data_IF_396485131129
#
_entry.id   IF_396485131129
#
_cell.length_a   1.000
_cell.length_b   1.000
_cell.length_c   1.000
_cell.angle_alpha   90.00
_cell.angle_beta   90.00
_cell.angle_gamma   90.00
#
_symmetry.space_group_name_H-M   'P 1'
#
loop_
_entity.id
_entity.type
_entity.pdbx_description
1 polymer ?
#
# COMPACT_ATOMS: atom_id res chain seq x y z
N UNK A 1 39.13 18.69 0.62
CA UNK A 1 37.77 18.36 0.66
C UNK A 1 36.67 16.88 1.22
N UNK A 2 37.19 16.96 3.01
CA UNK A 2 37.10 15.38 3.84
C UNK A 2 35.50 14.70 3.32
N UNK A 3 35.66 13.67 2.88
CA UNK A 3 34.41 12.64 2.57
C UNK A 3 34.76 12.48 4.35
N UNK A 4 33.69 13.00 4.71
CA UNK A 4 32.64 12.40 5.67
C UNK A 4 32.59 11.03 5.98
N UNK A 5 32.49 10.20 6.80
CA UNK A 5 32.23 8.52 6.48
C UNK A 5 30.73 8.49 6.60
N UNK A 6 30.22 8.44 6.07
CA UNK A 6 28.61 8.59 6.42
C UNK A 6 28.99 6.87 6.70
N UNK A 7 28.17 6.75 7.71
CA UNK A 7 27.86 5.21 8.60
C UNK A 7 26.26 4.78 7.70
N UNK A 8 26.88 3.20 7.10
CA UNK A 8 25.97 2.80 5.93
C UNK A 8 24.72 2.84 6.64
N UNK A 9 23.27 2.71 5.98
CA UNK A 9 21.95 2.22 6.31
C UNK A 9 22.53 1.08 6.51
N UNK A 10 22.23 0.54 7.98
CA UNK A 10 21.93 -0.97 7.90
C UNK A 10 20.57 -1.60 7.89
N UNK A 11 20.28 -3.04 8.26
CA UNK A 11 18.65 -3.76 8.46
C UNK A 11 18.39 -3.36 9.60
N UNK A 12 19.31 -2.88 10.36
CA UNK A 12 17.66 -1.94 11.65
C UNK A 12 17.63 -0.83 11.66
N UNK A 13 17.73 -0.11 10.53
CA UNK A 13 17.31 1.33 10.48
C UNK A 13 16.02 1.23 9.41
N UNK A 14 16.13 -0.27 8.87
CA UNK A 14 15.10 -0.42 8.06
C UNK A 14 13.55 -1.27 9.08
N UNK A 15 14.10 -1.78 10.22
CA UNK A 15 13.12 -2.09 11.28
C UNK A 15 12.51 -1.48 12.03
N UNK A 16 13.53 -0.25 12.09
CA UNK A 16 13.00 0.75 12.95
C UNK A 16 12.30 1.75 12.21
N UNK A 17 12.50 1.95 10.87
CA UNK A 17 11.43 2.54 9.84
C UNK A 17 9.98 2.03 9.55
N UNK A 18 10.54 0.87 9.39
CA UNK A 18 9.17 -0.09 9.30
C UNK A 18 8.25 0.43 10.90
N UNK A 19 8.64 -0.10 12.03
CA UNK A 19 8.15 0.25 13.08
C UNK A 19 7.50 1.39 13.28
N UNK A 20 8.22 2.68 12.73
CA UNK A 20 7.62 3.81 13.08
C UNK A 20 6.37 4.09 11.98
N UNK A 21 6.39 3.37 10.29
CA UNK A 21 5.52 3.19 9.82
C UNK A 21 3.98 2.36 10.50
N UNK A 22 4.21 1.83 10.58
CA UNK A 22 3.27 0.44 11.37
C UNK A 22 2.84 1.00 12.69
N UNK A 23 3.32 2.56 13.37
CA UNK A 23 2.74 3.17 14.17
C UNK A 23 2.01 4.31 13.73
N UNK A 24 2.61 4.87 13.02
CA UNK A 24 1.68 5.76 12.17
C UNK A 24 0.39 5.66 11.50
N UNK A 25 0.07 4.29 10.61
CA UNK A 25 -0.81 3.63 10.21
C UNK A 25 -1.72 3.44 10.89
N UNK A 26 -1.50 2.42 12.02
CA UNK A 26 -2.54 2.30 13.04
C UNK A 26 -2.72 3.66 14.38
N UNK A 27 -2.38 4.64 14.18
CA UNK A 27 -2.79 5.62 14.24
C UNK A 27 -3.59 6.64 13.75
N UNK A 28 -2.75 6.85 12.65
CA UNK A 28 -3.69 7.42 12.11
C UNK A 28 -5.39 7.03 11.47
N UNK A 29 -5.47 5.58 10.97
CA UNK A 29 -6.72 4.63 11.38
C UNK A 29 -7.57 5.04 12.56
N UNK A 30 -6.79 4.93 13.70
CA UNK A 30 -7.62 5.08 15.03
C UNK A 30 -8.13 6.56 15.09
N UNK A 31 -7.56 7.56 14.36
CA UNK A 31 -7.49 9.47 14.31
C UNK A 31 -8.88 9.53 13.62
N UNK A 32 -9.01 8.68 12.18
CA UNK A 32 -9.77 8.75 11.68
C UNK A 32 -11.17 8.05 11.69
N UNK A 33 -11.41 7.09 12.40
CA UNK A 33 -11.99 6.54 13.37
C UNK A 33 -12.69 6.92 14.13
N UNK A 34 -11.86 7.71 14.63
CA UNK A 34 -12.56 8.56 16.14
C UNK A 34 -12.85 10.01 16.04
N UNK A 35 -12.81 10.76 14.41
CA UNK A 35 -13.20 11.98 14.33
C UNK A 35 -14.39 11.44 13.71
N UNK A 36 -14.90 10.30 12.91
CA UNK A 36 -15.84 9.60 12.60
C UNK A 36 -17.02 8.96 13.54
N UNK A 37 -16.66 9.39 14.64
CA UNK A 37 -17.43 8.75 16.35
C UNK A 37 -17.18 7.38 16.43
N UNK A 38 -16.61 6.77 16.35
CA UNK A 38 -16.26 5.15 16.86
C UNK A 38 -15.67 5.16 18.29
N UNK A 39 -16.72 4.58 18.96
CA UNK A 39 -16.51 4.35 20.91
C UNK A 39 -15.48 3.36 21.08
N UNK A 40 -14.98 2.06 20.04
CA UNK A 40 -14.23 0.85 20.07
C UNK A 40 -13.18 0.83 19.76
N UNK A 41 -12.08 0.08 20.22
CA UNK A 41 -11.00 0.44 19.92
C UNK A 41 -10.63 -0.67 18.45
N UNK A 42 -11.39 -0.12 17.32
CA UNK A 42 -11.32 -0.67 16.02
C UNK A 42 -9.94 -1.42 15.88
N UNK A 43 -10.09 -2.83 14.90
CA UNK A 43 -9.03 -3.72 15.29
C UNK A 43 -9.21 -4.57 13.91
N UNK A 44 -8.40 -6.11 13.30
CA UNK A 44 -8.46 -6.52 12.18
C UNK A 44 -10.10 -7.30 11.90
N UNK A 45 -10.51 -7.41 13.01
CA UNK A 45 -11.95 -8.02 12.96
C UNK A 45 -12.69 -6.82 11.88
N UNK A 46 -12.65 -5.91 12.23
CA UNK A 46 -13.61 -4.51 11.57
C UNK A 46 -12.86 -4.32 10.40
N UNK A 47 -11.83 -4.59 9.90
CA UNK A 47 -11.41 -3.81 8.74
C UNK A 47 -11.66 -5.08 7.79
N UNK A 48 -11.64 -7.06 8.42
CA UNK A 48 -12.01 -7.99 8.01
C UNK A 48 -13.57 -7.89 7.34
N UNK A 49 -14.54 -7.48 8.22
CA UNK A 49 -15.83 -6.98 8.31
C UNK A 49 -16.38 -5.88 7.32
N UNK A 50 -15.79 -4.71 7.03
CA UNK A 50 -16.04 -4.21 6.07
C UNK A 50 -15.36 -4.38 4.54
N UNK A 51 -14.05 -4.99 4.78
CA UNK A 51 -13.46 -6.49 3.35
C UNK A 51 -14.77 -6.87 3.30
N UNK A 52 -15.32 -8.28 3.79
CA UNK A 52 -16.20 -9.09 3.67
C UNK A 52 -17.42 -8.52 3.27
N UNK A 53 -18.26 -7.27 3.93
CA UNK A 53 -19.02 -6.67 3.36
C UNK A 53 -19.40 -6.17 2.01
N UNK A 54 -20.17 -6.58 1.61
CA UNK A 54 -20.62 -6.44 0.10
C UNK A 54 -20.48 -7.03 -0.95
N UNK A 55 -20.21 -6.68 -2.55
CA UNK A 55 -19.77 -7.39 -3.31
C UNK A 55 -18.47 -7.52 -3.79
N UNK A 56 -17.85 -8.66 -3.93
CA UNK A 56 -16.24 -9.14 -4.53
C UNK A 56 -16.06 -9.50 -5.39
N UNK A 57 -15.18 -9.55 -6.69
CA UNK A 57 -14.96 -10.03 -7.78
C UNK A 57 -14.33 -11.58 -7.38
N UNK A 58 -14.76 -12.61 -7.86
CA UNK A 58 -14.19 -14.03 -7.85
C UNK A 58 -12.96 -14.30 -7.39
N UNK A 59 -11.85 -13.38 -8.03
CA UNK A 59 -10.63 -13.57 -7.74
C UNK A 59 -9.97 -12.69 -6.61
N UNK A 60 -11.11 -12.34 -6.01
CA UNK A 60 -10.74 -11.34 -4.54
C UNK A 60 -9.87 -12.58 -3.95
N UNK A 61 -8.83 -12.32 -3.53
CA UNK A 61 -7.74 -13.32 -2.67
C UNK A 61 -8.49 -13.48 -0.97
N UNK A 62 -7.93 -14.85 -0.50
CA UNK A 62 -9.19 -14.88 1.13
C UNK A 62 -8.23 -14.30 1.85
N UNK A 63 -9.26 -13.66 3.10
CA UNK A 63 -8.04 -12.81 3.72
C UNK A 63 -6.86 -13.50 4.54
N UNK A 64 -6.66 -14.23 4.88
CA UNK A 64 -5.26 -14.86 5.67
C UNK A 64 -3.86 -14.66 4.37
N UNK A 65 -4.53 -14.60 2.88
CA UNK A 65 -3.28 -13.91 1.65
C UNK A 65 -2.49 -12.92 2.35
N UNK A 66 -3.53 -11.66 2.67
CA UNK A 66 -2.78 -10.21 3.10
C UNK A 66 -1.58 -10.10 3.61
N UNK A 67 -1.61 -11.15 4.70
CA UNK A 67 -0.28 -11.09 5.72
C UNK A 67 0.68 -11.51 5.47
N UNK A 68 1.09 -12.71 4.52
CA UNK A 68 2.04 -12.92 3.74
C UNK A 68 2.61 -12.47 2.96
N UNK A 69 1.46 -12.20 2.03
CA UNK A 69 1.90 -10.83 0.76
C UNK A 69 1.98 -9.27 1.13
N UNK A 70 1.69 -8.99 2.25
CA UNK A 70 2.12 -7.83 2.98
C UNK A 70 3.64 -8.04 3.41
N UNK A 71 3.89 -8.90 4.21
CA UNK A 71 5.33 -9.07 4.65
C UNK A 71 6.10 -9.17 3.50
N UNK A 72 6.05 -10.36 2.46
CA UNK A 72 6.71 -10.38 1.19
C UNK A 72 7.23 -8.64 0.60
N UNK A 73 6.52 -8.14 0.57
CA UNK A 73 6.16 -6.94 -0.10
C UNK A 73 7.01 -5.67 0.42
N UNK A 74 6.85 -6.12 2.06
CA UNK A 74 7.76 -4.99 2.85
C UNK A 74 8.98 -5.28 2.79
N UNK A 75 9.48 -6.58 2.87
CA UNK A 75 10.97 -6.67 3.13
C UNK A 75 11.14 -6.58 1.64
N UNK A 76 11.15 -6.18 0.49
CA UNK A 76 11.37 -6.11 -0.66
C UNK A 76 11.61 -4.47 -1.28
N UNK A 77 10.43 -3.59 -0.46
CA UNK A 77 10.59 -2.34 -0.61
C UNK A 77 11.54 -1.99 0.34
N UNK A 78 11.64 -2.67 1.46
CA UNK A 78 13.03 -1.43 3.00
C UNK A 78 14.03 -2.25 2.45
N UNK A 79 14.29 -3.21 1.32
CA UNK A 79 15.82 -4.16 1.20
C UNK A 79 15.98 -2.73 0.05
N UNK A 80 14.95 -2.20 -0.74
CA UNK A 80 15.49 -1.77 -2.32
C UNK A 80 15.51 -0.05 -1.67
N UNK A 81 14.84 0.35 -0.45
CA UNK A 81 15.42 1.81 -0.17
C UNK A 81 16.78 1.51 0.71
N UNK A 82 16.94 0.35 1.72
CA UNK A 82 18.00 0.93 2.38
C UNK A 82 19.36 0.92 1.31
N UNK A 83 19.29 0.01 0.16
CA UNK A 83 19.89 -0.06 -1.04
C UNK A 83 20.01 0.85 -1.54
N UNK A 84 19.07 1.52 -2.45
CA UNK A 84 19.11 3.14 -2.41
C UNK A 84 19.64 4.16 -1.70
N UNK A 85 19.70 3.97 -0.05
CA UNK A 85 20.00 4.98 1.28
C UNK A 85 21.50 5.27 0.78
N UNK A 86 22.54 3.42 0.49
CA UNK A 86 23.65 3.32 -0.12
C UNK A 86 24.65 3.63 -1.11
N UNK A 87 23.06 4.01 -2.01
CA UNK A 87 24.13 4.61 -3.27
C UNK A 87 24.61 5.91 -3.25
N UNK A 88 25.76 6.04 -4.28
CA UNK A 88 26.21 7.27 -4.00
C UNK A 88 25.16 8.37 -4.38
N UNK A 89 25.38 9.92 -3.81
CA UNK A 89 24.43 10.90 -4.33
C UNK A 89 24.36 11.40 -5.42
N UNK A 90 22.79 11.24 -6.08
CA UNK A 90 22.66 11.28 -7.64
C UNK A 90 21.45 11.74 -7.75
N UNK A 91 20.90 12.90 -8.90
CA UNK A 91 19.66 12.98 -9.26
C UNK A 91 19.04 11.78 -9.56
N UNK A 92 18.98 10.89 -9.88
CA UNK A 92 18.43 9.30 -10.24
C UNK A 92 18.11 8.89 -8.72
N UNK A 93 19.28 8.77 -7.75
CA UNK A 93 18.75 8.34 -6.59
C UNK A 93 17.78 9.13 -6.17
N UNK A 94 17.91 10.59 -5.88
CA UNK A 94 16.84 11.46 -5.28
C UNK A 94 15.54 11.19 -5.55
N UNK A 95 15.26 11.54 -6.55
CA UNK A 95 13.95 10.22 -7.71
C UNK A 95 13.79 9.67 -7.09
N UNK A 96 14.01 8.26 -7.00
CA UNK A 96 13.98 6.86 -6.56
C UNK A 96 13.47 7.25 -5.23
N UNK A 97 14.23 7.79 -4.06
CA UNK A 97 14.07 8.09 -2.92
C UNK A 97 12.61 8.76 -2.62
N UNK A 98 12.42 10.23 -3.64
CA UNK A 98 10.71 10.49 -3.21
C UNK A 98 9.98 9.65 -4.17
N UNK A 99 10.05 9.02 -4.86
CA UNK A 99 8.93 8.01 -5.46
C UNK A 99 8.76 6.95 -3.76
N UNK A 100 9.84 6.54 -3.29
CA UNK A 100 9.71 5.66 -2.26
C UNK A 100 8.86 6.42 -1.24
N UNK A 101 9.61 7.47 -1.01
CA UNK A 101 8.86 8.43 0.30
C UNK A 101 7.49 8.30 0.11
N UNK A 102 7.08 9.43 -0.65
CA UNK A 102 5.29 9.25 -1.31
C UNK A 102 4.84 7.71 -1.14
N UNK A 103 5.65 7.07 -1.71
CA UNK A 103 4.98 4.97 -1.53
C UNK A 103 5.17 4.74 -0.19
N UNK A 104 5.84 5.45 1.03
CA UNK A 104 5.44 4.56 2.22
C UNK A 104 4.20 6.05 2.66
N UNK A 105 4.38 7.01 2.69
CA UNK A 105 3.33 8.07 2.66
C UNK A 105 1.83 7.82 2.41
N UNK A 106 1.52 6.65 1.36
CA UNK A 106 0.42 6.28 0.53
C UNK A 106 0.23 4.99 1.58
N UNK A 107 0.99 4.52 1.74
CA UNK A 107 0.87 2.87 2.20
C UNK A 107 0.42 3.36 3.43
N UNK A 108 1.09 4.19 4.03
CA UNK A 108 0.64 4.87 6.08
C UNK A 108 -0.53 5.39 5.99
N UNK A 109 -1.34 6.34 5.14
CA UNK A 109 -2.78 6.71 5.07
C UNK A 109 -3.29 5.83 4.40
N UNK A 110 -3.17 4.79 4.05
CA UNK A 110 -4.05 4.04 3.53
C UNK A 110 -5.20 3.27 4.27
N UNK A 111 -4.89 3.22 5.57
CA UNK A 111 -5.64 2.25 6.87
C UNK A 111 -6.93 3.26 6.93
N UNK A 112 -6.43 4.56 7.17
CA UNK A 112 -7.28 5.60 7.69
C UNK A 112 -7.77 6.40 6.39
N UNK A 113 -7.71 6.20 5.36
CA UNK A 113 -8.20 6.90 4.32
C UNK A 113 -9.46 5.49 3.30
N UNK A 114 -9.23 4.23 3.43
CA UNK A 114 -9.83 3.30 3.12
C UNK A 114 -11.04 2.47 4.43
N UNK A 115 -10.24 1.93 5.18
CA UNK A 115 -11.29 1.81 6.65
C UNK A 115 -11.39 2.58 7.53
N UNK A 116 -10.78 3.49 7.71
CA UNK A 116 -10.97 4.79 8.85
C UNK A 116 -11.85 5.18 8.44
N UNK A 117 -12.06 5.87 7.24
CA UNK A 117 -13.17 6.54 6.70
C UNK A 117 -13.97 5.60 6.19
N UNK A 118 -14.28 3.77 6.27
CA UNK A 118 -14.95 3.65 5.09
C UNK A 118 -15.66 3.68 4.06
N UNK A 119 -14.48 4.03 3.10
CA UNK A 119 -14.72 4.61 1.71
C UNK A 119 -14.00 3.75 0.40
N UNK A 120 -14.98 2.32 -0.30
CA UNK A 120 -14.07 1.89 -0.66
C UNK A 120 -13.56 2.95 -2.23
N UNK A 121 -14.07 3.98 -2.55
CA UNK A 121 -13.60 4.92 -3.61
C UNK A 121 -12.10 5.13 -3.45
N UNK A 122 -11.75 5.41 -1.66
CA UNK A 122 -10.77 5.67 -1.08
C UNK A 122 -9.59 4.49 -1.57
N UNK A 123 -10.49 3.33 -0.89
CA UNK A 123 -9.41 2.18 -1.29
C UNK A 123 -8.73 2.19 -2.93
N UNK A 124 -10.06 2.40 -3.65
CA UNK A 124 -9.14 2.35 -4.96
C UNK A 124 -7.94 3.36 -5.19
N UNK A 125 -8.47 4.56 -4.91
CA UNK A 125 -7.57 5.56 -5.25
C UNK A 125 -6.24 5.39 -4.92
N UNK A 126 -5.99 4.89 -3.73
CA UNK A 126 -4.81 4.82 -2.79
C UNK A 126 -4.15 3.52 -3.46
N UNK A 127 -4.62 2.76 -3.28
CA UNK A 127 -3.95 1.04 -4.58
C UNK A 127 -3.93 1.68 -5.88
N UNK A 128 -4.55 2.47 -6.16
CA UNK A 128 -4.44 2.85 -7.71
C UNK A 128 -2.99 3.68 -7.79
N UNK A 129 -2.76 4.81 -6.80
CA UNK A 129 -1.65 5.34 -6.31
C UNK A 129 0.06 4.86 -6.40
N UNK A 130 -0.76 4.22 -5.20
CA UNK A 130 0.64 3.26 -4.81
C UNK A 130 1.12 2.39 -5.88
N UNK A 131 0.10 2.08 -6.70
CA UNK A 131 0.69 0.57 -7.90
C UNK A 131 1.21 2.10 -8.77
N UNK A 132 0.96 2.54 -9.32
CA UNK A 132 1.45 3.76 -10.26
C UNK A 132 2.96 4.53 -9.73
N UNK A 133 2.96 5.05 -8.42
CA UNK A 133 4.84 4.72 -7.46
C UNK A 133 5.27 3.74 -7.41
N UNK A 134 4.76 2.50 -6.98
CA UNK A 134 5.84 1.70 -7.40
C UNK A 134 6.66 1.31 -8.56
N UNK A 135 6.02 1.35 -9.82
CA UNK A 135 5.73 1.21 -11.14
C UNK A 135 6.76 2.16 -11.50
N UNK A 136 6.65 3.56 -11.26
CA UNK A 136 7.69 4.61 -11.60
C UNK A 136 8.63 4.23 -10.66
N UNK A 137 8.90 3.72 -9.47
CA UNK A 137 9.91 3.60 -8.65
C UNK A 137 10.83 2.18 -9.93
N UNK A 138 9.92 1.12 -10.21
CA UNK A 138 10.55 0.16 -10.41
C UNK A 138 11.24 0.56 -11.70
N UNK A 139 10.90 1.66 -12.98
CA UNK A 139 11.44 2.12 -14.07
C UNK A 139 12.42 2.81 -13.47
N UNK A 140 12.55 3.48 -12.74
CA UNK A 140 14.00 4.75 -12.02
C UNK A 140 14.55 3.13 -11.93
N UNK A 141 14.83 2.52 -11.01
CA UNK A 141 15.58 1.26 -10.09
C UNK A 141 16.06 0.85 -11.69
N UNK A 142 15.63 0.29 -12.56
CA UNK A 142 16.05 -0.62 -14.07
C UNK A 142 16.65 0.19 -14.80
N UNK A 143 16.02 1.51 -15.73
CA UNK A 143 16.51 2.57 -16.78
C UNK A 143 16.84 3.42 -16.24
N UNK A 144 17.10 4.34 -14.77
CA UNK A 144 18.05 4.94 -14.34
C UNK A 144 19.00 4.82 -13.90
N UNK A 145 19.14 4.22 -12.67
CA UNK A 145 19.54 3.44 -11.96
C UNK A 145 20.63 2.36 -12.60
N UNK A 146 20.04 1.72 -13.46
CA UNK A 146 20.59 -0.04 -13.99
C UNK A 146 21.01 -0.76 -12.71
N UNK A 147 19.86 -0.84 -11.74
CA UNK A 147 20.01 -2.29 -10.99
C UNK A 147 19.04 -2.72 -10.86
N UNK A 148 19.07 -4.02 -11.67
CA UNK A 148 18.19 -4.94 -11.99
C UNK A 148 17.72 -5.76 -10.51
N UNK A 149 19.06 -5.95 -9.47
CA UNK A 149 18.39 -6.06 -8.14
C UNK A 149 17.60 -5.31 -7.75
N UNK A 150 17.32 -4.21 -7.40
CA UNK A 150 16.64 -3.35 -6.97
C UNK A 150 15.35 -3.14 -7.95
N UNK A 151 15.07 -2.90 -8.62
CA UNK A 151 14.00 -3.32 -9.53
C UNK A 151 13.60 -4.70 -9.42
N UNK A 152 14.25 -5.87 -9.07
CA UNK A 152 13.35 -7.35 -9.07
C UNK A 152 13.03 -7.27 -7.14
N UNK A 153 13.29 -6.44 -6.47
CA UNK A 153 12.49 -6.25 -5.38
C UNK A 153 11.43 -5.87 -4.89
N UNK A 154 10.75 -4.88 -5.88
CA UNK A 154 9.77 -4.11 -5.84
C UNK A 154 9.03 -5.37 -7.11
N UNK A 155 9.12 -6.30 -7.66
CA UNK A 155 8.52 -7.00 -8.31
C UNK A 155 6.94 -7.62 -8.01
N UNK A 156 7.83 -8.60 -6.33
CA UNK A 156 6.07 -9.44 -5.89
C UNK A 156 5.04 -7.95 -5.45
N UNK A 157 5.69 -6.27 -5.31
CA UNK A 157 5.00 -5.58 -5.00
C UNK A 157 3.83 -5.14 -6.33
N UNK A 158 4.45 -4.66 -7.48
CA UNK A 158 3.95 -4.21 -8.80
C UNK A 158 2.88 -5.11 -8.76
N UNK A 159 3.04 -6.61 -8.92
CA UNK A 159 2.44 -8.07 -9.05
C UNK A 159 0.80 -7.67 -8.20
N UNK A 160 1.23 -7.23 -6.95
CA UNK A 160 0.48 -7.65 -5.61
C UNK A 160 -0.75 -6.20 -5.89
N UNK A 161 -0.16 -5.60 -5.96
CA UNK A 161 -0.84 -4.03 -6.37
C UNK A 161 -1.91 -3.96 -8.01
N UNK A 162 -1.04 -4.36 -8.89
CA UNK A 162 -1.64 -5.12 -10.07
C UNK A 162 -2.93 -5.43 -9.61
N UNK A 163 -2.84 -6.60 -9.18
CA UNK A 163 -3.92 -7.84 -8.58
C UNK A 163 -5.11 -6.41 -7.50
N UNK A 164 -4.68 -6.19 -6.73
CA UNK A 164 -5.26 -5.31 -5.89
C UNK A 164 -6.17 -4.07 -6.17
N UNK A 165 -5.72 -3.52 -7.74
CA UNK A 165 -6.43 -2.16 -8.15
C UNK A 165 -7.14 -2.94 -8.57
N UNK A 166 -7.44 -3.76 -9.53
CA UNK A 166 -8.31 -4.49 -10.09
C UNK A 166 -9.34 -4.81 -9.23
N UNK A 167 -9.12 -5.33 -7.81
CA UNK A 167 -9.86 -5.74 -6.75
C UNK A 167 -10.67 -4.31 -6.75
N UNK A 168 -9.73 -3.58 -5.74
CA UNK A 168 -10.20 -1.93 -5.17
C UNK A 168 -11.00 -1.58 -6.59
N UNK A 169 -10.91 -1.42 -7.65
CA UNK A 169 -11.66 -0.86 -8.99
C UNK A 169 -13.15 -1.60 -8.46
N UNK A 170 -13.40 -2.71 -8.54
CA UNK A 170 -14.33 -3.68 -8.78
C UNK A 170 -15.17 -3.37 -7.30
N UNK A 171 -14.26 -3.36 -6.34
CA UNK A 171 -14.90 -3.33 -4.86
C UNK A 171 -15.65 -1.53 -5.09
N UNK A 172 -15.49 -0.62 -5.35
CA UNK A 172 -15.51 0.72 -5.20
C UNK A 172 -16.77 1.32 -6.82
N UNK A 173 -16.68 0.03 -7.53
CA UNK A 173 -17.70 0.14 -8.30
C UNK A 173 -19.16 -0.55 -8.36
N UNK A 174 -18.81 -1.70 -7.33
CA UNK A 174 -20.01 -2.50 -7.29
C UNK A 174 -20.60 -2.14 -5.33
N UNK A 175 -19.96 -1.25 -4.82
CA UNK A 175 -20.04 -1.03 -4.05
C UNK A 175 -20.94 0.67 -3.18
N UNK A 176 -21.26 0.84 -2.87
CA UNK A 176 -21.80 2.28 -2.13
C UNK A 176 -21.02 2.88 -1.61
N UNK A 177 -20.00 3.84 -1.74
CA UNK A 177 -19.33 4.96 -0.56
C UNK A 177 -19.97 5.61 0.38
N UNK A 178 -19.99 5.25 1.33
CA UNK A 178 -20.62 5.68 2.54
C UNK A 178 -20.29 6.74 2.85
N UNK A 179 -18.53 7.49 2.66
CA UNK A 179 -17.94 8.68 3.15
C UNK A 179 -18.46 9.54 2.34
N UNK A 180 -18.29 9.55 1.23
CA UNK A 180 -18.71 10.52 -0.10
C UNK A 180 -20.47 10.22 -0.37
N UNK A 181 -21.04 9.10 -0.07
CA UNK A 181 -22.85 9.01 -0.39
C UNK A 181 -22.73 8.81 -1.48
N UNK A 182 -21.96 8.26 -2.47
CA UNK A 182 -21.93 8.17 -4.05
C UNK A 182 -22.36 6.33 -4.12
N UNK A 183 -22.07 6.71 -5.16
CA UNK A 183 -22.33 4.93 -5.71
C UNK A 183 -23.88 3.89 -5.74
N UNK A 184 -23.77 2.77 -5.65
CA UNK A 184 -23.23 1.95 -6.59
C UNK A 184 -22.91 2.39 -8.07
N UNK A 185 -22.10 2.36 -8.77
CA UNK A 185 -21.86 3.12 -10.49
C UNK A 185 -21.93 1.80 -11.19
N UNK A 186 -22.38 0.67 -10.98
CA UNK A 186 -23.00 -0.39 -12.01
C UNK A 186 -23.26 -1.80 -10.56
N UNK A 187 -23.98 -2.36 -11.36
CA UNK A 187 -24.37 -3.73 -10.29
C UNK A 187 -23.46 -4.74 -11.09
N UNK A 188 -23.14 -6.09 -10.39
CA UNK A 188 -22.04 -6.68 -10.49
C UNK A 188 -22.96 -7.77 -11.61
N UNK A 189 -22.15 -8.34 -12.77
CA UNK A 189 -22.59 -9.49 -13.31
C UNK A 189 -22.02 -10.65 -12.25
N UNK A 190 -23.36 -11.20 -11.90
CA UNK A 190 -23.50 -12.98 -11.08
C UNK A 190 -22.40 -13.91 -10.99
N UNK A 191 -21.90 -13.82 -12.36
CA UNK A 191 -20.88 -15.06 -12.62
C UNK A 191 -19.20 -13.78 -12.39
N UNK A 192 -19.28 -12.86 -11.40
CA UNK A 192 -17.73 -12.21 -11.31
C UNK A 192 -17.76 -11.98 -9.90
N UNK A 193 -19.09 -12.35 -9.23
CA UNK A 193 -19.16 -12.00 -7.70
C UNK A 193 -18.47 -13.42 -7.05
N UNK A 194 -17.96 -13.33 -6.20
CA UNK A 194 -17.39 -14.33 -5.60
C UNK A 194 -18.52 -14.33 -4.20
N UNK A 195 -18.43 -15.72 -4.67
CA UNK A 195 -20.08 -16.60 -3.87
C UNK A 195 -18.91 -17.33 -2.25
N UNK A 196 -19.40 -17.39 -1.26
CA UNK A 196 -18.78 -17.97 -0.02
C UNK A 196 -17.50 -17.41 0.39
N UNK A 197 -17.45 -17.62 1.64
CA UNK A 197 -16.17 -16.78 2.23
C UNK A 197 -14.45 -16.97 2.35
#
# INVERSE_FOLDING_TARGET
>A
MTSGDRTPWRWYHGVLFYALAQALTFGLYRAARAARGAREAGGDDEIERFYLEGYRPFFAPPSWAFGPAWTLNNVGSLWALLRALNMRPGICRTVFLTLQTLSWLDFVTFLAACFGLRSPLNGFVWTAAYFVLTLMSQFVALVRLRDRKLSLALTPLTLWLALATALSAAIARWNRDGFYGVGPFAEPDPRWVKTGS
#
